data_IF_128271867619
#
_entry.id   IF_128271867619
#
_cell.length_a   1.000
_cell.length_b   1.000
_cell.length_c   1.000
_cell.angle_alpha   90.00
_cell.angle_beta   90.00
_cell.angle_gamma   90.00
#
_symmetry.space_group_name_H-M   'P 1'
#
loop_
_entity.id
_entity.type
_entity.pdbx_description
1 polymer ?
#
# COMPACT_ATOMS: atom_id res chain seq x y z
N UNK A 1 6.05 3.30 -0.95
CA UNK A 1 5.86 4.50 -1.42
C UNK A 1 4.87 5.00 -2.08
N UNK A 2 4.27 6.19 -1.74
CA UNK A 2 3.46 6.87 -2.71
C UNK A 2 3.70 7.74 -3.85
N UNK A 3 3.63 7.25 -4.87
CA UNK A 3 4.50 8.30 -6.22
C UNK A 3 4.67 9.49 -6.01
N UNK A 4 3.11 10.22 -6.14
CA UNK A 4 2.70 11.55 -5.94
C UNK A 4 3.30 12.27 -5.01
N UNK A 5 3.83 11.59 -3.95
CA UNK A 5 4.17 12.48 -3.14
C UNK A 5 5.86 11.53 -2.13
N UNK A 6 6.73 10.69 -3.22
CA UNK A 6 7.74 10.52 -3.08
C UNK A 6 9.20 11.09 -3.32
N UNK A 7 8.92 11.76 -4.97
CA UNK A 7 9.71 13.25 -5.07
C UNK A 7 9.41 14.10 -6.09
N UNK A 8 9.80 15.19 -6.26
CA UNK A 8 8.87 15.79 -7.52
C UNK A 8 9.93 17.25 -7.80
N UNK A 9 10.09 17.30 -8.91
CA UNK A 9 11.11 18.30 -9.30
C UNK A 9 9.96 19.80 -9.38
N UNK A 10 8.83 19.49 -9.57
CA UNK A 10 7.94 20.81 -9.86
C UNK A 10 6.70 20.32 -8.44
N UNK A 11 7.33 20.99 -6.78
CA UNK A 11 6.05 20.38 -6.55
C UNK A 11 5.00 22.12 -6.64
N UNK A 12 3.84 21.99 -6.43
CA UNK A 12 2.90 22.84 -6.72
C UNK A 12 2.87 23.45 -5.12
N UNK A 13 2.70 24.55 -4.80
CA UNK A 13 2.83 25.69 -3.72
C UNK A 13 1.82 24.47 -2.61
N UNK A 14 0.86 24.84 -2.63
CA UNK A 14 0.11 23.38 -1.88
C UNK A 14 0.44 21.93 -1.30
N UNK A 15 1.64 21.80 -2.09
CA UNK A 15 2.30 20.54 -1.11
C UNK A 15 3.16 21.27 -0.45
N UNK A 16 3.56 22.41 0.00
CA UNK A 16 5.08 22.65 0.72
C UNK A 16 4.51 22.68 2.17
N UNK A 17 5.64 22.47 2.96
CA UNK A 17 5.69 22.81 4.60
C UNK A 17 4.24 23.91 4.86
N UNK A 18 4.12 25.34 4.33
CA UNK A 18 3.83 26.73 4.81
C UNK A 18 2.58 26.44 4.14
N UNK A 19 1.70 25.40 3.19
CA UNK A 19 0.75 25.66 2.88
C UNK A 19 -0.11 24.16 2.83
N UNK A 20 0.49 23.08 3.34
CA UNK A 20 -0.04 22.01 3.28
C UNK A 20 -1.78 21.67 4.20
N UNK A 21 -3.37 22.15 4.01
CA UNK A 21 -3.77 21.58 4.27
C UNK A 21 -4.78 20.29 3.82
N UNK A 22 -6.27 19.84 4.62
CA UNK A 22 -6.64 18.67 4.33
C UNK A 22 -6.89 18.37 2.78
N UNK A 23 -7.33 19.60 2.23
CA UNK A 23 -7.71 20.19 0.80
C UNK A 23 -7.06 19.21 0.11
N UNK A 24 -5.22 20.39 -0.18
CA UNK A 24 -4.78 20.01 -0.62
C UNK A 24 -3.72 18.15 -0.34
N UNK A 25 -4.13 18.16 0.53
CA UNK A 25 -3.14 16.29 0.82
C UNK A 25 -4.81 15.23 -0.09
N UNK A 26 -5.56 16.09 -0.10
CA UNK A 26 -6.42 15.13 -1.28
C UNK A 26 -6.13 15.50 -2.87
N UNK A 27 -5.62 16.14 -3.30
CA UNK A 27 -5.02 16.75 -4.09
C UNK A 27 -3.54 15.88 -4.91
N UNK A 28 -3.21 15.52 -6.22
CA UNK A 28 -2.22 15.21 -6.56
C UNK A 28 -0.93 16.52 -6.25
N UNK A 29 0.23 16.10 -5.90
CA UNK A 29 1.36 16.41 -5.49
C UNK A 29 2.74 16.98 -6.25
N UNK A 30 2.62 16.53 -7.43
CA UNK A 30 3.48 16.18 -8.48
C UNK A 30 4.42 15.34 -8.41
N UNK A 31 4.56 14.26 -7.72
CA UNK A 31 5.61 13.30 -7.76
C UNK A 31 5.63 12.56 -8.92
N UNK A 32 6.77 12.51 -9.61
CA UNK A 32 7.48 11.32 -10.66
C UNK A 32 8.23 10.63 -10.47
N UNK A 33 8.39 9.49 -11.69
CA UNK A 33 8.91 8.57 -11.75
C UNK A 33 10.67 9.34 -11.87
N UNK A 34 10.84 10.36 -12.80
CA UNK A 34 12.03 11.12 -12.89
C UNK A 34 12.50 11.91 -11.95
N UNK A 35 11.59 12.22 -11.03
CA UNK A 35 11.93 12.89 -9.81
C UNK A 35 12.26 11.85 -8.91
N UNK A 36 11.95 10.49 -8.21
CA UNK A 36 12.46 9.23 -8.07
C UNK A 36 13.70 9.03 -8.08
N UNK A 37 14.02 8.85 -9.08
CA UNK A 37 15.70 8.45 -9.75
C UNK A 37 16.44 9.14 -9.20
N UNK A 38 16.35 10.29 -8.73
CA UNK A 38 17.38 11.03 -7.64
C UNK A 38 17.18 10.76 -6.40
N UNK A 39 16.84 10.31 -6.09
CA UNK A 39 16.14 9.42 -4.30
C UNK A 39 16.87 8.18 -4.35
N UNK A 40 16.86 7.65 -5.10
CA UNK A 40 17.65 5.97 -5.07
C UNK A 40 18.33 5.97 -4.31
N UNK A 41 19.15 6.29 -4.16
CA UNK A 41 20.48 6.23 -3.16
C UNK A 41 20.56 6.47 -1.71
N UNK A 42 19.10 7.61 -1.42
CA UNK A 42 18.74 7.41 -0.27
C UNK A 42 17.84 6.42 0.17
N UNK A 43 17.29 5.36 -0.09
CA UNK A 43 16.94 4.06 -0.37
C UNK A 43 18.00 3.44 0.43
N UNK A 44 19.03 2.91 -0.64
CA UNK A 44 19.67 2.25 -0.62
C UNK A 44 21.27 2.29 0.82
N UNK A 45 21.27 3.76 1.00
CA UNK A 45 21.54 4.06 2.33
C UNK A 45 21.27 3.77 3.37
N UNK A 46 19.59 3.62 3.88
CA UNK A 46 19.34 2.82 4.72
C UNK A 46 19.37 1.14 4.85
N UNK A 47 19.91 0.79 3.66
CA UNK A 47 19.75 -0.58 3.65
C UNK A 47 18.82 -1.67 2.97
N UNK A 48 17.64 -0.91 2.46
CA UNK A 48 16.85 -1.31 1.47
C UNK A 48 16.89 -1.77 0.33
N UNK A 49 16.26 -2.79 -0.24
CA UNK A 49 16.86 -3.80 -1.31
C UNK A 49 15.16 -4.26 -2.46
N UNK A 50 14.21 -2.81 -1.62
CA UNK A 50 13.16 -3.25 -2.43
C UNK A 50 12.12 -1.70 -2.04
N UNK A 51 11.63 -1.31 -3.30
CA UNK A 51 10.62 -0.40 -3.56
C UNK A 51 9.34 -0.63 -4.23
N UNK A 52 8.57 -0.58 -3.25
CA UNK A 52 6.55 -0.67 -3.61
C UNK A 52 6.19 0.34 -4.07
N UNK A 53 5.44 0.43 -4.98
CA UNK A 53 5.00 2.07 -5.58
C UNK A 53 3.49 1.99 -5.85
N UNK A 54 3.04 2.94 -5.75
CA UNK A 54 1.72 3.16 -6.44
C UNK A 54 1.17 2.35 -7.93
N UNK A 55 0.34 2.04 -7.41
CA UNK A 55 -0.77 1.32 -8.75
C UNK A 55 -0.54 2.29 -9.99
N UNK A 56 0.01 1.71 -11.02
CA UNK A 56 0.27 2.45 -12.36
C UNK A 56 -0.55 3.01 -13.65
N UNK A 57 -2.08 2.18 -13.67
CA UNK A 57 -2.83 2.58 -14.63
C UNK A 57 -3.61 3.92 -14.02
N UNK A 58 -4.29 4.53 -15.74
CA UNK A 58 -4.47 5.57 -15.70
C UNK A 58 -5.83 5.80 -14.35
N UNK A 59 -5.51 7.16 -13.55
CA UNK A 59 -6.48 7.32 -12.55
C UNK A 59 -7.74 8.59 -13.03
N UNK A 60 -8.78 8.31 -12.59
CA UNK A 60 -9.61 9.61 -12.61
C UNK A 60 -8.89 10.63 -12.49
N UNK A 61 -9.61 12.08 -12.62
CA UNK A 61 -8.97 13.16 -12.62
C UNK A 61 -10.19 13.81 -12.00
N UNK A 62 -11.38 13.03 -12.31
CA UNK A 62 -13.13 13.60 -11.75
C UNK A 62 -12.80 14.00 -10.27
N UNK A 63 -12.70 15.37 -9.14
CA UNK A 63 -12.66 15.90 -8.10
C UNK A 63 -14.32 15.30 -7.57
N UNK A 64 -13.65 14.40 -6.32
CA UNK A 64 -14.96 13.54 -5.75
C UNK A 64 -14.59 14.78 -4.29
N UNK A 65 -16.05 14.17 -3.12
CA UNK A 65 -15.93 14.79 -1.60
C UNK A 65 -14.89 14.08 -0.88
N UNK A 66 -13.90 13.45 -1.83
CA UNK A 66 -12.73 13.11 -0.74
C UNK A 66 -11.16 13.48 -1.79
N UNK A 67 -11.66 14.42 -2.86
CA UNK A 67 -10.11 14.56 -3.77
C UNK A 67 -10.06 13.66 -4.79
N UNK A 68 -9.26 14.01 -5.88
CA UNK A 68 -8.56 12.55 -6.63
C UNK A 68 -8.26 11.92 -6.56
N UNK A 69 -7.94 10.91 -7.85
CA UNK A 69 -7.57 9.17 -7.78
C UNK A 69 -5.65 9.82 -7.58
N UNK A 70 -5.41 10.52 -6.79
CA UNK A 70 -3.60 11.07 -6.99
C UNK A 70 -2.72 9.31 -6.04
N UNK A 71 -3.41 8.99 -5.24
CA UNK A 71 -3.01 7.59 -4.56
C UNK A 71 -2.68 6.15 -5.46
N UNK A 72 -3.90 6.51 -6.46
CA UNK A 72 -3.40 5.64 -7.79
C UNK A 72 -4.38 4.01 -7.94
N UNK A 73 -5.52 4.62 -6.61
CA UNK A 73 -6.74 2.91 -6.35
C UNK A 73 -7.81 3.22 -7.38
N UNK A 74 -7.87 4.39 -7.92
CA UNK A 74 -9.18 4.71 -8.68
C UNK A 74 -9.37 4.66 -10.20
N UNK A 75 -8.46 3.77 -10.85
CA UNK A 75 -8.38 3.37 -12.31
C UNK A 75 -9.42 3.75 -13.19
N UNK A 76 -9.10 4.20 -14.22
CA UNK A 76 -9.83 5.12 -15.03
C UNK A 76 -9.74 3.99 -16.77
N UNK A 77 -8.64 3.86 -16.93
CA UNK A 77 -8.21 2.82 -18.04
C UNK A 77 -6.88 2.13 -17.78
N UNK A 78 -7.15 0.49 -17.87
CA UNK A 78 -5.90 -0.35 -17.39
C UNK A 78 -4.87 -0.28 -18.31
N UNK A 79 -5.12 -0.55 -19.35
CA UNK A 79 -4.25 -0.22 -20.40
C UNK A 79 -3.23 1.02 -20.64
N UNK A 80 -3.58 2.56 -19.79
CA UNK A 80 -2.79 3.71 -20.13
C UNK A 80 -2.21 4.03 -18.82
N UNK A 81 -1.24 4.55 -18.27
CA UNK A 81 -0.67 4.46 -17.62
C UNK A 81 -1.15 5.83 -16.73
N UNK A 82 -0.55 6.30 -15.54
CA UNK A 82 -1.01 7.49 -14.74
C UNK A 82 -0.09 8.91 -15.74
N UNK A 83 -0.53 9.37 -16.16
CA UNK A 83 0.00 10.59 -16.84
C UNK A 83 0.74 11.76 -15.97
N UNK A 84 0.43 11.59 -14.55
CA UNK A 84 0.64 12.68 -13.54
C UNK A 84 2.21 11.91 -13.04
N UNK A 85 2.07 10.49 -12.85
CA UNK A 85 3.13 10.27 -12.60
C UNK A 85 4.24 9.61 -13.66
N UNK A 86 4.37 10.41 -14.78
CA UNK A 86 5.00 10.66 -15.43
C UNK A 86 4.86 9.86 -16.91
N UNK A 87 6.18 9.82 -18.17
CA UNK A 87 5.79 8.85 -19.24
C UNK A 87 6.27 7.30 -19.03
N UNK A 88 5.71 6.56 -19.81
CA UNK A 88 5.87 4.99 -20.08
C UNK A 88 7.73 4.63 -19.88
N UNK A 89 8.17 5.83 -20.92
CA UNK A 89 9.93 6.04 -20.83
C UNK A 89 10.64 6.51 -19.73
N UNK A 90 10.05 6.78 -18.91
CA UNK A 90 9.94 7.75 -17.00
C UNK A 90 10.06 6.18 -16.24
N UNK A 91 9.15 6.20 -16.26
CA UNK A 91 8.81 4.58 -15.64
C UNK A 91 9.63 3.25 -16.16
N UNK A 92 10.15 3.13 -17.38
CA UNK A 92 11.01 1.93 -17.40
C UNK A 92 12.37 2.59 -16.97
N UNK A 93 12.94 3.87 -17.36
CA UNK A 93 14.04 4.37 -16.75
C UNK A 93 14.11 4.25 -15.31
N UNK A 94 13.03 4.48 -14.60
CA UNK A 94 13.32 4.38 -12.80
C UNK A 94 13.55 3.37 -12.61
N UNK A 95 12.74 1.96 -13.18
CA UNK A 95 12.96 0.54 -12.15
C UNK A 95 14.61 -0.04 -13.54
N UNK A 96 14.62 0.40 -14.02
CA UNK A 96 16.12 0.49 -15.00
C UNK A 96 17.31 0.66 -13.95
N UNK A 97 16.89 2.18 -13.61
CA UNK A 97 17.72 2.62 -12.21
C UNK A 97 18.13 2.22 -11.01
N UNK A 98 16.42 1.54 -11.27
CA UNK A 98 16.76 0.92 -9.33
C UNK A 98 17.40 -0.56 -9.81
N UNK A 99 17.16 -1.13 -10.80
CA UNK A 99 17.67 -2.50 -11.03
C UNK A 99 19.40 -2.35 -10.67
N UNK A 100 19.66 -1.14 -11.56
CA UNK A 100 21.35 -0.98 -11.70
C UNK A 100 22.16 -0.48 -10.41
N UNK A 101 20.96 -0.31 -9.33
CA UNK A 101 21.09 -0.48 -7.71
C UNK A 101 20.73 -1.55 -6.65
N UNK A 102 20.60 -2.81 -7.27
CA UNK A 102 19.83 -3.57 -6.41
C UNK A 102 18.76 -3.35 -6.17
N UNK A 103 17.96 -2.50 -6.40
CA UNK A 103 16.94 -2.31 -5.41
C UNK A 103 15.93 -2.91 -6.69
N UNK A 104 14.82 -3.96 -5.98
CA UNK A 104 13.55 -4.26 -6.71
C UNK A 104 12.57 -3.91 -6.51
N UNK A 105 11.53 -3.87 -7.76
CA UNK A 105 10.30 -2.98 -7.67
C UNK A 105 9.12 -3.84 -7.53
N UNK A 106 8.68 -3.32 -6.69
CA UNK A 106 7.17 -4.00 -6.25
C UNK A 106 6.35 -3.44 -6.60
N UNK A 107 5.08 -3.63 -7.28
CA UNK A 107 3.71 -2.73 -8.10
C UNK A 107 3.21 -2.95 -7.14
N UNK A 108 2.18 -1.77 -6.67
CA UNK A 108 0.88 -2.29 -6.06
C UNK A 108 -0.31 -2.30 -7.40
N UNK A 109 -1.33 -3.56 -7.12
CA UNK A 109 -2.02 -3.47 -8.28
C UNK A 109 -3.67 -3.58 -7.57
N UNK A 110 -4.68 -3.34 -8.08
CA UNK A 110 -6.10 -3.33 -8.11
C UNK A 110 -6.87 -4.05 -8.89
N UNK A 111 -7.65 -5.13 -8.63
CA UNK A 111 -8.06 -6.44 -9.47
C UNK A 111 -9.60 -6.19 -9.08
N UNK A 112 -10.03 -5.15 -8.13
CA UNK A 112 -11.25 -5.35 -7.14
C UNK A 112 -12.12 -4.23 -8.19
N UNK A 113 -12.07 -3.24 -8.37
CA UNK A 113 -12.97 -2.43 -8.46
C UNK A 113 -12.13 -0.78 -9.50
N UNK A 114 -12.77 -0.64 -10.08
CA UNK A 114 -12.46 1.30 -10.62
C UNK A 114 -12.75 2.46 -10.11
N UNK A 115 -12.68 3.50 -10.98
CA UNK A 115 -12.55 4.95 -10.02
C UNK A 115 -14.26 4.88 -9.93
N UNK A 116 -14.26 6.26 -8.81
CA UNK A 116 -15.78 6.39 -8.48
C UNK A 116 -17.06 7.49 -9.11
N UNK A 117 -16.97 6.41 -10.13
CA UNK A 117 -18.01 6.98 -11.24
C UNK A 117 -18.91 5.79 -11.50
N UNK A 118 -20.43 5.48 -11.74
CA UNK A 118 -21.04 5.01 -12.04
C UNK A 118 -21.67 4.83 -13.14
N UNK A 119 -21.28 6.05 -13.86
CA UNK A 119 -21.69 6.30 -15.29
C UNK A 119 -20.53 6.73 -16.16
N UNK A 120 -19.20 6.27 -15.77
CA UNK A 120 -18.11 6.31 -16.63
C UNK A 120 -18.07 4.75 -17.25
N UNK A 121 -17.05 5.37 -18.24
CA UNK A 121 -16.70 4.08 -19.18
C UNK A 121 -15.35 4.09 -18.79
N UNK A 122 -15.03 2.48 -17.96
CA UNK A 122 -13.43 2.39 -17.39
C UNK A 122 -13.21 1.14 -18.57
N UNK A 123 -12.47 1.72 -19.41
CA UNK A 123 -11.48 0.44 -20.19
C UNK A 123 -10.26 -0.13 -19.69
N UNK A 124 -11.03 -1.80 -20.02
CA UNK A 124 -11.52 -2.41 -21.04
C UNK A 124 -13.10 -2.59 -20.47
N UNK A 125 -13.40 -2.59 -19.23
CA UNK A 125 -14.60 -2.95 -18.49
C UNK A 125 -15.66 -1.84 -18.61
N UNK A 126 -16.10 -2.13 -20.41
CA UNK A 126 -17.26 -0.97 -20.52
C UNK A 126 -18.96 -1.30 -20.44
N UNK A 127 -18.81 -2.43 -20.06
CA UNK A 127 -20.35 -3.05 -20.25
C UNK A 127 -20.98 -3.57 -18.30
N UNK A 128 -21.98 -3.18 -18.55
CA UNK A 128 -22.80 -3.78 -17.18
C UNK A 128 -22.11 -5.09 -16.70
N UNK A 129 -22.26 -6.03 -17.35
CA UNK A 129 -21.97 -7.42 -17.02
C UNK A 129 -20.44 -7.53 -16.87
N UNK A 130 -19.38 -6.94 -16.67
CA UNK A 130 -18.36 -6.59 -16.25
C UNK A 130 -18.43 -6.16 -15.02
N UNK A 131 -19.47 -5.67 -14.22
CA UNK A 131 -19.60 -4.99 -12.55
C UNK A 131 -20.30 -6.42 -11.95
N UNK A 132 -20.41 -5.96 -10.34
CA UNK A 132 -21.70 -6.55 -9.98
C UNK A 132 -22.32 -5.40 -9.85
N UNK A 133 -23.92 -5.85 -9.49
CA UNK A 133 -24.87 -5.14 -9.25
C UNK A 133 -24.66 -4.47 -8.06
N UNK A 134 -25.36 -2.71 -8.37
CA UNK A 134 -24.36 -2.09 -7.11
C UNK A 134 -24.89 -2.61 -5.62
N UNK A 135 -24.56 -2.78 -5.04
CA UNK A 135 -24.44 -3.06 -3.61
C UNK A 135 -23.57 -2.25 -2.55
N UNK A 136 -23.63 -2.07 -1.28
CA UNK A 136 -22.35 -1.76 -0.40
C UNK A 136 -22.29 -2.82 0.81
N UNK A 137 -20.69 -3.20 1.43
CA UNK A 137 -20.62 -3.74 2.21
C UNK A 137 -21.74 -3.38 3.68
N UNK A 138 -22.42 -3.60 3.90
CA UNK A 138 -23.18 -3.31 5.55
C UNK A 138 -22.84 -4.03 6.42
N UNK A 139 -22.31 -5.38 6.30
CA UNK A 139 -21.66 -6.47 7.10
C UNK A 139 -20.62 -6.93 6.92
N UNK A 140 -19.48 -6.72 7.66
CA UNK A 140 -17.79 -7.47 7.18
C UNK A 140 -18.02 -8.60 7.97
N UNK A 141 -18.85 -9.23 8.78
CA UNK A 141 -18.90 -10.57 8.93
C UNK A 141 -19.64 -11.45 7.88
N UNK A 142 -20.09 -11.18 6.94
CA UNK A 142 -21.19 -11.74 5.72
C UNK A 142 -19.89 -11.50 4.47
N UNK A 143 -19.01 -12.72 4.40
CA UNK A 143 -17.97 -13.15 3.11
C UNK A 143 -18.52 -12.63 2.02
N UNK A 144 -19.63 -12.72 1.51
CA UNK A 144 -20.71 -12.17 0.19
C UNK A 144 -20.66 -11.01 -0.33
N UNK A 145 -21.40 -10.27 1.32
CA UNK A 145 -21.11 -8.56 1.05
C UNK A 145 -19.87 -8.65 0.46
N UNK A 146 -18.51 -9.00 1.50
CA UNK A 146 -17.38 -8.32 1.28
C UNK A 146 -16.95 -8.42 -0.13
N UNK A 147 -17.30 -9.92 -0.85
CA UNK A 147 -16.42 -9.85 -2.02
C UNK A 147 -17.39 -9.64 -3.34
N UNK A 148 -18.48 -9.34 -2.79
CA UNK A 148 -19.57 -9.05 -4.27
C UNK A 148 -20.34 -7.76 -4.26
N UNK A 149 -19.83 -6.78 -3.29
CA UNK A 149 -20.54 -5.34 -3.03
C UNK A 149 -19.50 -4.47 -3.41
N UNK A 150 -19.34 -3.27 -3.33
CA UNK A 150 -18.81 -1.90 -3.44
C UNK A 150 -17.94 -1.91 -2.45
N UNK A 151 -16.76 -1.99 -2.35
CA UNK A 151 -15.59 -0.97 -1.01
C UNK A 151 -15.81 -0.03 -0.85
N UNK A 152 -15.99 1.09 -2.04
CA UNK A 152 -16.68 2.52 -1.90
C UNK A 152 -17.65 2.76 -1.02
N UNK A 153 -18.37 3.91 -0.59
CA UNK A 153 -19.34 4.36 0.19
C UNK A 153 -20.54 5.11 -0.91
N UNK A 154 -21.67 5.66 -0.44
CA UNK A 154 -23.08 5.99 -0.96
C UNK A 154 -22.18 7.39 -1.53
N UNK A 155 -21.10 8.26 -0.74
CA UNK A 155 -20.96 9.73 -1.89
C UNK A 155 -19.40 9.36 -3.14
N UNK A 156 -18.61 8.31 -2.32
CA UNK A 156 -17.94 7.47 -3.59
C UNK A 156 -17.73 6.41 -4.03
N UNK A 157 -19.03 5.58 -4.50
CA UNK A 157 -18.84 4.42 -4.38
C UNK A 157 -17.41 3.79 -5.90
N UNK A 158 -17.27 2.72 -5.73
CA UNK A 158 -17.05 2.29 -6.36
C UNK A 158 -17.10 0.81 -7.36
N UNK A 159 -17.32 0.92 -8.49
CA UNK A 159 -17.95 -0.20 -8.84
C UNK A 159 -16.96 -1.33 -9.12
N UNK A 160 -17.64 -2.14 -8.60
CA UNK A 160 -16.87 -3.38 -8.37
C UNK A 160 -16.92 -4.76 -9.66
N UNK A 161 -15.57 -5.08 -9.85
CA UNK A 161 -15.83 -5.82 -11.51
C UNK A 161 -16.54 -7.06 -10.88
N UNK A 162 -16.87 -7.75 -11.43
CA UNK A 162 -17.40 -9.41 -11.63
C UNK A 162 -16.17 -10.02 -11.97
N UNK A 163 -15.73 -10.63 -10.73
CA UNK A 163 -14.24 -11.11 -11.33
C UNK A 163 -14.59 -12.73 -11.67
N UNK A 164 -15.96 -13.00 -11.73
CA UNK A 164 -16.43 -14.42 -12.10
C UNK A 164 -16.81 -14.24 -13.51
N UNK A 165 -16.98 -12.99 -14.27
CA UNK A 165 -17.14 -13.04 -15.63
C UNK A 165 -15.49 -13.26 -15.97
N UNK A 166 -14.90 -14.66 -17.37
CA UNK A 166 -14.93 -15.04 -17.83
C UNK A 166 -13.93 -13.66 -18.31
N UNK A 167 -14.39 -12.54 -19.32
CA UNK A 167 -13.74 -11.94 -19.90
C UNK A 167 -13.03 -10.50 -18.98
N UNK A 168 -13.74 -10.02 -17.63
CA UNK A 168 -12.45 -9.45 -16.36
C UNK A 168 -11.95 -9.93 -16.16
N UNK A 169 -11.65 -11.77 -15.84
CA UNK A 169 -11.01 -12.19 -15.16
C UNK A 169 -9.47 -12.67 -16.32
N UNK A 170 -10.42 -12.98 -17.72
CA UNK A 170 -9.27 -13.31 -18.63
C UNK A 170 -8.45 -12.15 -18.77
N UNK A 171 -8.76 -10.73 -18.71
CA UNK A 171 -8.30 -9.20 -19.33
C UNK A 171 -7.31 -8.98 -18.10
N UNK A 172 -7.69 -9.50 -16.73
CA UNK A 172 -6.70 -8.90 -15.74
C UNK A 172 -5.66 -9.98 -15.35
N UNK A 173 -5.66 -11.15 -16.23
CA UNK A 173 -4.85 -11.96 -15.68
C UNK A 173 -3.74 -11.69 -17.01
N UNK A 174 -4.19 -11.01 -18.61
CA UNK A 174 -3.51 -10.46 -19.46
C UNK A 174 -2.32 -9.80 -19.50
N UNK A 175 -3.32 -8.31 -18.61
CA UNK A 175 -2.66 -7.49 -18.07
C UNK A 175 -1.69 -7.80 -17.35
N UNK A 176 -1.62 -8.18 -16.35
CA UNK A 176 -0.94 -8.55 -14.88
C UNK A 176 0.56 -9.02 -15.45
N UNK A 177 0.15 -10.30 -16.26
CA UNK A 177 1.16 -11.02 -16.96
C UNK A 177 2.39 -9.84 -17.86
N UNK A 178 1.25 -9.59 -18.70
CA UNK A 178 1.80 -8.41 -19.85
C UNK A 178 3.24 -7.31 -19.00
N UNK A 179 1.93 -6.67 -18.15
CA UNK A 179 2.42 -5.26 -17.24
C UNK A 179 3.79 -5.83 -16.87
N UNK A 180 4.01 -7.14 -15.96
CA UNK A 180 5.25 -7.83 -15.49
C UNK A 180 6.25 -7.73 -15.97
N UNK A 181 5.92 -8.27 -17.31
CA UNK A 181 7.11 -8.93 -17.84
C UNK A 181 7.63 -7.56 -18.90
N UNK A 182 6.82 -6.17 -19.04
CA UNK A 182 7.24 -5.31 -20.15
C UNK A 182 7.71 -4.38 -19.19
N UNK A 183 7.34 -4.46 -17.99
CA UNK A 183 8.30 -3.24 -17.00
C UNK A 183 9.34 -4.02 -16.33
N UNK A 184 9.26 -5.07 -16.08
CA UNK A 184 10.28 -6.25 -15.31
C UNK A 184 10.11 -5.86 -13.67
N UNK A 185 8.76 -5.82 -13.56
CA UNK A 185 8.63 -5.80 -12.28
C UNK A 185 8.94 -6.80 -11.48
N UNK A 186 9.44 -7.04 -10.46
CA UNK A 186 9.84 -8.14 -9.53
C UNK A 186 9.00 -8.64 -8.55
N UNK A 187 7.97 -7.99 -8.06
CA UNK A 187 7.04 -8.45 -7.05
C UNK A 187 5.50 -7.69 -7.39
N UNK A 188 4.45 -8.25 -6.80
CA UNK A 188 3.27 -7.31 -6.83
C UNK A 188 2.88 -7.56 -5.56
N UNK A 189 2.24 -6.25 -5.21
CA UNK A 189 1.12 -6.11 -3.89
C UNK A 189 -0.36 -5.77 -4.32
N UNK A 190 -1.06 -6.88 -3.43
CA UNK A 190 -2.38 -7.28 -4.46
C UNK A 190 -3.65 -6.01 -3.55
N UNK A 191 -3.74 -4.93 -3.84
CA UNK A 191 -4.99 -4.32 -3.09
C UNK A 191 -5.92 -5.14 -2.80
N UNK A 192 -7.21 -4.47 -1.74
CA UNK A 192 -8.21 -5.71 -1.96
C UNK A 192 -8.32 -6.64 -1.69
N UNK A 193 -7.29 -7.87 -1.04
CA UNK A 193 -7.33 -8.97 -1.82
C UNK A 193 -8.83 -9.61 -0.95
N UNK A 194 -9.16 -9.25 0.23
CA UNK A 194 -10.43 -10.00 0.64
C UNK A 194 -11.87 -9.84 -0.05
N UNK A 195 -12.06 -8.99 -0.73
CA UNK A 195 -12.94 -8.33 -1.23
C UNK A 195 -13.20 -8.82 -2.71
N UNK A 196 -12.08 -10.04 -3.09
CA UNK A 196 -12.61 -10.77 -4.49
C UNK A 196 -12.73 -12.19 -4.24
N UNK A 197 -13.23 -13.04 -4.70
CA UNK A 197 -13.18 -14.55 -4.40
C UNK A 197 -12.20 -15.13 -4.48
N UNK A 198 -11.48 -15.93 -3.39
CA UNK A 198 -10.16 -16.51 -3.20
C UNK A 198 -9.95 -17.33 -4.35
N UNK A 199 -10.71 -17.92 -5.11
CA UNK A 199 -10.00 -18.63 -6.39
C UNK A 199 -9.71 -17.96 -7.46
N UNK A 200 -10.21 -16.84 -7.60
CA UNK A 200 -9.43 -16.05 -8.96
C UNK A 200 -7.88 -15.35 -8.58
N UNK A 201 -7.58 -15.35 -7.39
CA UNK A 201 -6.17 -15.04 -7.00
C UNK A 201 -5.33 -16.30 -7.46
N UNK A 202 -5.66 -17.51 -7.19
CA UNK A 202 -4.44 -18.40 -7.98
C UNK A 202 -4.24 -18.55 -9.28
N UNK A 203 -5.00 -17.71 -10.12
CA UNK A 203 -5.02 -17.71 -11.34
C UNK A 203 -4.30 -16.31 -11.78
N UNK A 204 -5.11 -15.16 -10.94
CA UNK A 204 -3.78 -13.97 -11.10
C UNK A 204 -2.54 -14.10 -10.53
N UNK A 205 -2.16 -14.40 -9.72
CA UNK A 205 -0.48 -14.62 -8.65
C UNK A 205 0.08 -15.71 -9.73
N UNK A 206 -0.79 -16.74 -10.18
CA UNK A 206 0.22 -17.28 -11.51
C UNK A 206 0.68 -16.61 -12.10
N UNK A 207 -0.51 -16.03 -13.05
CA UNK A 207 -0.20 -15.16 -14.28
C UNK A 207 0.86 -13.71 -14.20
N UNK A 208 1.28 -13.48 -12.71
CA UNK A 208 1.96 -12.30 -12.65
C UNK A 208 3.07 -12.99 -12.74
N UNK A 209 3.79 -14.41 -12.08
CA UNK A 209 4.71 -15.01 -12.42
C UNK A 209 5.97 -14.79 -11.79
N UNK A 210 5.36 -13.94 -10.67
CA UNK A 210 6.48 -13.35 -9.82
C UNK A 210 5.69 -13.36 -8.39
N UNK A 211 6.92 -13.35 -7.06
CA UNK A 211 6.13 -12.82 -5.97
C UNK A 211 5.04 -11.98 -5.61
N UNK A 212 3.83 -12.47 -4.64
CA UNK A 212 2.86 -11.39 -4.50
C UNK A 212 2.32 -11.88 -3.51
N UNK A 213 1.85 -10.40 -3.14
CA UNK A 213 1.86 -10.32 -1.63
C UNK A 213 0.42 -9.43 -1.22
N UNK A 214 -0.54 -10.61 -0.53
CA UNK A 214 -1.53 -9.48 -0.64
C UNK A 214 -2.33 -8.53 0.65
N UNK A 215 -3.46 -8.17 0.71
CA UNK A 215 -3.93 -7.05 1.65
C UNK A 215 -5.37 -7.44 2.25
N UNK A 216 -5.10 -7.54 3.53
CA UNK A 216 -6.28 -8.30 4.22
C UNK A 216 -6.41 -7.28 5.75
N UNK A 217 -6.93 -6.13 5.45
CA UNK A 217 -7.21 -5.20 6.66
C UNK A 217 -7.79 -5.76 8.14
N UNK A 218 -7.64 -6.44 8.85
CA UNK A 218 -7.97 -7.28 10.04
C UNK A 218 -7.35 -7.95 10.78
N UNK A 219 -7.43 -8.08 11.98
CA UNK A 219 -6.53 -8.85 13.13
C UNK A 219 -6.99 -10.33 13.01
N UNK A 220 -7.79 -10.86 12.43
CA UNK A 220 -8.27 -12.13 12.71
C UNK A 220 -7.46 -12.78 11.94
N UNK A 221 -6.38 -13.63 12.83
CA UNK A 221 -5.31 -14.44 12.19
C UNK A 221 -5.34 -15.42 11.30
N UNK A 222 -6.78 -16.30 11.67
CA UNK A 222 -6.77 -17.28 10.96
C UNK A 222 -7.67 -17.07 9.57
N UNK A 223 -8.46 -15.64 9.29
CA UNK A 223 -8.94 -15.34 8.67
C UNK A 223 -7.97 -15.00 7.27
N UNK A 224 -6.56 -14.19 7.93
CA UNK A 224 -5.70 -13.88 7.58
C UNK A 224 -4.83 -14.94 6.76
N UNK A 225 -4.17 -16.01 7.30
CA UNK A 225 -3.36 -16.91 7.26
C UNK A 225 -4.50 -17.53 6.68
N UNK A 226 -5.47 -18.00 6.03
CA UNK A 226 -6.30 -18.67 5.08
C UNK A 226 -5.67 -18.15 3.50
N UNK A 227 -5.56 -16.93 3.44
CA UNK A 227 -5.18 -16.45 2.25
C UNK A 227 -3.83 -16.18 1.94
N UNK A 228 -2.98 -17.30 2.50
CA UNK A 228 -1.37 -17.33 2.12
C UNK A 228 -1.31 -18.81 1.48
N UNK A 229 -2.90 -19.61 1.09
CA UNK A 229 -3.04 -20.40 -0.16
C UNK A 229 -3.11 -19.59 -0.90
N UNK A 230 -3.64 -18.73 -1.49
CA UNK A 230 -3.89 -17.58 -2.76
C UNK A 230 -2.60 -16.63 -3.12
N UNK A 231 -2.14 -16.43 -2.20
CA UNK A 231 -0.29 -15.41 -2.57
C UNK A 231 0.35 -16.04 -2.08
N UNK A 232 1.84 -15.71 -2.12
CA UNK A 232 2.93 -16.30 -1.45
C UNK A 232 3.04 -15.86 -0.17
N UNK A 233 2.54 -14.04 0.19
CA UNK A 233 2.67 -13.53 1.39
C UNK A 233 1.32 -13.34 1.22
N UNK A 234 1.26 -12.68 2.70
CA UNK A 234 0.32 -11.16 3.10
C UNK A 234 0.36 -10.29 4.12
N UNK A 235 0.14 -9.04 3.67
CA UNK A 235 0.41 -7.83 4.56
C UNK A 235 -0.01 -8.65 6.39
N UNK A 236 0.76 -8.08 7.32
CA UNK A 236 0.78 -9.25 7.91
C UNK A 236 0.53 -8.29 9.18
N UNK A 237 -1.29 -7.56 8.85
CA UNK A 237 -1.89 -6.80 9.58
C UNK A 237 -2.32 -7.70 10.93
N UNK A 238 -2.86 -8.68 11.66
CA UNK A 238 -2.80 -9.01 13.04
C UNK A 238 -1.49 -8.75 13.81
N UNK A 239 -0.20 -8.90 13.62
CA UNK A 239 1.22 -8.69 14.01
C UNK A 239 0.82 -7.18 13.90
N UNK A 240 0.65 -6.18 12.87
CA UNK A 240 0.81 -4.91 13.25
C UNK A 240 -0.51 -4.52 14.10
N UNK A 241 -0.96 -5.40 14.24
CA UNK A 241 -2.21 -4.67 15.24
C UNK A 241 -1.82 -5.01 16.58
N UNK A 242 -0.90 -6.03 16.90
CA UNK A 242 -0.10 -6.57 18.61
C UNK A 242 1.07 -5.70 18.28
N UNK A 243 1.76 -5.44 18.03
CA UNK A 243 3.26 -4.58 17.61
C UNK A 243 2.68 -2.78 17.92
N UNK A 244 1.76 -2.06 17.77
CA UNK A 244 0.82 -1.05 17.58
C UNK A 244 0.56 -0.93 18.51
N UNK A 245 -0.42 -1.98 19.62
CA UNK A 245 -0.99 -1.69 21.06
C UNK A 245 0.18 -1.97 22.50
N UNK A 246 1.10 -2.90 21.78
CA UNK A 246 2.45 -3.20 22.56
C UNK A 246 3.30 -1.91 22.67
N UNK A 247 3.86 -1.20 21.45
CA UNK A 247 4.82 -0.18 21.52
C UNK A 247 4.52 1.32 22.09
N UNK A 248 2.80 1.35 21.85
CA UNK A 248 2.49 2.79 22.05
C UNK A 248 2.78 3.40 23.42
N UNK A 249 2.67 4.50 23.73
CA UNK A 249 3.09 5.46 24.78
C UNK A 249 1.69 5.35 25.72
N UNK A 250 0.52 5.54 25.28
CA UNK A 250 -1.07 5.74 25.81
C UNK A 250 -0.85 4.52 26.49
N UNK A 251 -1.12 4.53 27.92
CA UNK A 251 -0.97 3.22 28.88
C UNK A 251 -3.08 2.79 28.81
N UNK A 252 -3.42 4.03 28.59
CA UNK A 252 -4.95 3.37 28.35
C UNK A 252 -5.09 2.13 27.07
N UNK A 253 -4.23 1.98 26.24
CA UNK A 253 -4.50 1.63 24.98
C UNK A 253 -3.11 0.26 24.96
N UNK A 254 -2.19 0.79 25.64
CA UNK A 254 -1.08 0.13 25.89
C UNK A 254 -1.34 -1.02 26.51
N UNK A 255 -0.54 -2.18 25.34
CA UNK A 255 -0.75 -3.99 26.08
C UNK A 255 0.64 -4.39 26.24
N UNK A 256 0.73 -5.80 27.73
CA UNK A 256 1.97 -6.23 27.75
C UNK A 256 2.69 -6.60 26.53
N UNK A 257 3.89 -7.12 26.28
CA UNK A 257 4.52 -7.92 25.83
C UNK A 257 3.79 -9.21 25.37
N UNK A 258 2.76 -9.51 26.23
CA UNK A 258 2.61 -11.30 26.34
C UNK A 258 1.41 -10.91 24.99
N UNK A 259 1.18 -9.98 24.66
CA UNK A 259 0.24 -9.94 23.41
C UNK A 259 1.38 -10.24 22.17
N UNK A 260 1.98 -9.97 22.09
CA UNK A 260 3.29 -10.50 20.98
C UNK A 260 3.59 -12.11 20.62
N UNK A 261 3.66 -12.20 22.32
CA UNK A 261 3.96 -13.57 22.21
C UNK A 261 2.74 -14.77 22.17
N UNK A 262 1.47 -14.48 22.18
CA UNK A 262 0.08 -15.04 22.02
C UNK A 262 0.09 -14.73 20.76
N UNK A 263 0.70 -13.46 19.33
CA UNK A 263 0.07 -13.91 18.38
C UNK A 263 1.23 -14.23 17.67
N UNK A 264 2.30 -14.43 18.04
CA UNK A 264 3.30 -15.60 17.54
C UNK A 264 3.31 -17.07 17.75
N UNK A 265 2.13 -17.28 18.69
CA UNK A 265 1.87 -18.54 19.20
C UNK A 265 0.55 -19.12 17.49
N UNK A 266 0.00 -17.64 17.73
CA UNK A 266 -1.33 -18.62 16.32
C UNK A 266 -0.49 -17.92 15.21
N UNK A 267 0.31 -17.13 14.73
CA UNK A 267 1.11 -17.42 13.75
C UNK A 267 1.55 -19.01 13.20
N UNK A 268 2.30 -19.37 14.13
CA UNK A 268 2.25 -21.13 13.75
C UNK A 268 1.03 -22.02 13.67
N UNK A 269 0.40 -21.37 14.00
CA UNK A 269 -1.37 -22.17 13.85
C UNK A 269 -1.85 -21.77 12.53
N UNK A 270 -1.85 -21.03 12.11
CA UNK A 270 -2.64 -21.01 10.81
C UNK A 270 -1.87 -20.18 9.67
N UNK A 271 -0.61 -19.71 9.66
CA UNK A 271 -0.04 -19.29 8.54
C UNK A 271 1.30 -20.30 8.36
N UNK A 272 1.06 -20.54 6.98
CA UNK A 272 2.07 -21.99 6.04
C UNK A 272 2.93 -21.37 6.58
N UNK A 273 3.94 -19.83 6.66
CA UNK A 273 5.42 -19.31 6.13
C UNK A 273 5.04 -17.42 5.99
N UNK A 274 5.71 -17.74 7.41
CA UNK A 274 5.59 -16.47 7.98
C UNK A 274 6.73 -15.45 7.72
N UNK A 275 7.80 -16.04 7.11
CA UNK A 275 8.98 -15.48 6.23
C UNK A 275 8.64 -14.57 4.96
N UNK A 276 7.67 -15.59 4.50
CA UNK A 276 6.75 -14.78 3.54
C UNK A 276 5.96 -13.86 3.52
N UNK A 277 5.30 -13.67 4.47
CA UNK A 277 4.35 -12.00 5.30
C UNK A 277 5.10 -11.00 4.92
N UNK A 278 4.50 -9.93 4.49
CA UNK A 278 5.24 -8.27 4.99
C UNK A 278 4.45 -8.08 6.44
N UNK A 279 5.63 -7.66 7.30
CA UNK A 279 5.79 -7.26 8.71
C UNK A 279 5.56 -5.47 8.20
N UNK A 280 5.11 -4.82 8.94
CA UNK A 280 5.27 -3.25 9.31
C UNK A 280 4.29 -2.68 10.27
N UNK A 281 4.74 -1.56 10.58
CA UNK A 281 4.45 -0.64 11.84
C UNK A 281 3.17 0.25 10.93
N UNK A 282 3.46 0.74 10.31
CA UNK A 282 2.00 1.94 9.51
C UNK A 282 1.96 1.37 8.27
N UNK A 283 1.47 2.06 7.44
CA UNK A 283 0.75 2.47 6.10
C UNK A 283 0.08 3.82 5.55
N UNK A 284 -0.01 3.86 4.79
CA UNK A 284 -1.14 4.95 3.78
C UNK A 284 -2.57 4.90 4.37
N UNK A 285 -3.00 3.56 5.15
CA UNK A 285 -4.34 3.66 5.15
C UNK A 285 -4.98 3.63 6.87
N UNK A 286 -3.87 3.46 7.32
CA UNK A 286 -3.68 3.27 8.86
C UNK A 286 -3.17 5.01 9.35
N UNK A 287 -3.00 5.21 11.15
CA UNK A 287 -2.03 6.47 11.34
C UNK A 287 -0.93 5.73 11.17
N UNK A 288 -0.41 6.57 11.56
CA UNK A 288 1.65 6.92 11.98
C UNK A 288 2.03 6.33 13.10
N UNK A 289 2.77 4.99 12.50
CA UNK A 289 3.07 4.54 14.47
C UNK A 289 3.76 5.79 14.90
N UNK A 290 4.39 6.42 14.57
CA UNK A 290 4.98 7.36 15.07
C UNK A 290 3.67 8.51 15.60
N UNK A 291 2.54 8.66 15.52
CA UNK A 291 1.65 9.13 16.39
C UNK A 291 0.83 8.69 17.88
N UNK A 292 1.31 7.19 17.37
CA UNK A 292 0.68 6.61 19.04
C UNK A 292 2.43 6.57 20.26
N UNK A 293 3.89 6.72 19.66
CA UNK A 293 4.70 6.74 20.43
C UNK A 293 5.66 7.86 19.78
N UNK A 294 6.20 8.76 21.06
CA UNK A 294 7.14 9.32 20.76
C UNK A 294 8.61 9.45 21.53
N UNK A 295 8.03 8.02 22.53
CA UNK A 295 9.22 7.54 23.01
C UNK A 295 10.53 7.15 22.06
N UNK A 296 11.49 7.82 22.37
CA UNK A 296 13.04 6.66 21.38
C UNK A 296 13.02 5.59 21.88
N UNK A 297 12.94 4.97 22.99
CA UNK A 297 13.38 4.09 23.58
C UNK A 297 12.16 2.71 22.81
N UNK A 298 11.03 3.07 22.83
CA UNK A 298 10.04 2.17 22.11
C UNK A 298 10.09 2.39 20.77
N UNK A 299 10.09 3.34 20.02
CA UNK A 299 10.69 3.38 18.64
C UNK A 299 11.42 2.18 17.99
N UNK A 300 12.49 2.88 18.88
CA UNK A 300 13.79 1.56 18.76
C UNK A 300 13.63 0.34 18.58
N UNK A 301 13.02 -0.22 19.45
CA UNK A 301 12.44 -1.69 19.42
C UNK A 301 11.09 -2.13 19.07
N UNK A 302 10.99 -1.26 19.12
CA UNK A 302 9.56 -1.51 17.65
C UNK A 302 10.39 -1.88 16.20
N UNK A 303 11.61 -0.92 15.74
CA UNK A 303 11.85 -1.13 14.84
C UNK A 303 12.94 -2.70 14.64
N UNK A 304 13.63 -2.86 16.17
CA UNK A 304 14.10 -3.69 16.32
C UNK A 304 13.04 -4.96 15.69
N UNK A 305 12.03 -4.77 16.42
CA UNK A 305 11.27 -6.38 16.46
C UNK A 305 10.72 -5.98 15.01
N UNK A 306 10.75 -4.93 14.01
CA UNK A 306 10.11 -5.27 12.73
C UNK A 306 11.13 -5.71 11.82
N UNK A 307 13.14 -5.31 11.95
CA UNK A 307 13.51 -5.90 11.21
C UNK A 307 14.66 -6.78 11.44
N UNK A 308 13.91 -7.92 12.29
CA UNK A 308 14.78 -9.37 13.36
C UNK A 308 13.50 -10.11 14.03
N UNK A 309 12.27 -9.76 13.03
CA UNK A 309 11.38 -10.61 13.34
C UNK A 309 11.17 -11.40 11.88
N UNK A 310 10.15 -12.51 11.64
CA UNK A 310 10.13 -13.55 10.59
C UNK A 310 9.07 -12.64 9.55
N UNK A 311 9.76 -12.72 8.48
CA UNK A 311 8.70 -12.07 7.32
C UNK A 311 9.88 -10.72 6.37
N UNK A 312 9.23 -9.98 5.75
CA UNK A 312 9.78 -9.27 4.83
C UNK A 312 9.01 -7.98 5.74
N UNK A 313 10.73 -7.26 5.99
CA UNK A 313 9.98 -5.80 6.65
C UNK A 313 9.60 -4.70 5.69
N UNK A 314 8.42 -3.91 5.80
CA UNK A 314 7.97 -2.87 5.64
C UNK A 314 7.79 -1.56 6.16
N UNK A 315 8.73 -0.62 5.64
CA UNK A 315 8.90 0.42 6.06
C UNK A 315 7.99 1.41 5.17
N UNK A 316 7.45 2.59 6.02
CA UNK A 316 6.58 3.48 4.79
C UNK A 316 6.85 4.62 4.78
N UNK A 317 7.40 5.16 3.43
CA UNK A 317 7.88 6.56 3.66
C UNK A 317 7.59 7.84 4.26
N UNK A 318 8.61 8.53 4.75
CA UNK A 318 8.11 9.34 6.49
C UNK A 318 7.82 9.00 7.10
N UNK A 319 8.40 7.35 7.45
CA UNK A 319 8.62 6.86 8.99
C UNK A 319 9.97 7.43 9.55
N UNK A 320 10.92 6.88 8.17
CA UNK A 320 12.30 7.73 8.37
C UNK A 320 13.06 8.88 8.62
N UNK A 321 11.74 10.01 8.44
CA UNK A 321 12.01 11.48 8.80
C UNK A 321 10.84 11.66 9.98
N UNK A 322 10.82 10.97 10.62
CA UNK A 322 9.60 11.37 12.13
C UNK A 322 8.52 12.08 11.80
N UNK A 323 7.67 11.50 10.76
CA UNK A 323 6.56 11.82 10.20
C UNK A 323 5.04 11.36 11.04
N UNK A 324 4.76 12.15 11.71
CA UNK A 324 3.51 11.50 12.31
C UNK A 324 1.77 11.47 12.45
N UNK A 325 1.87 12.28 10.62
CA UNK A 325 0.58 12.13 10.16
C UNK A 325 0.12 13.13 11.09
N UNK A 326 -1.53 13.42 11.06
CA UNK A 326 -2.58 13.79 12.10
C UNK A 326 -2.33 13.90 13.77
N UNK A 327 -1.12 15.25 14.24
CA UNK A 327 -0.95 14.73 15.56
C UNK A 327 -2.27 14.86 16.24
N UNK A 328 -3.80 14.74 16.24
CA UNK A 328 -5.12 14.82 16.79
C UNK A 328 -5.56 13.42 17.09
N UNK A 329 -5.03 12.63 15.90
CA UNK A 329 -5.63 11.21 15.78
C UNK A 329 -4.81 10.38 16.47
N UNK A 330 -5.11 9.25 17.23
CA UNK A 330 -4.45 8.09 18.60
C UNK A 330 -4.79 6.81 17.50
N UNK A 331 -5.79 6.81 17.13
CA UNK A 331 -6.55 5.49 16.12
C UNK A 331 -6.77 5.64 15.30
N UNK A 332 -6.90 4.59 14.55
CA UNK A 332 -7.94 4.49 13.28
C UNK A 332 -7.43 4.71 11.64
N UNK A 333 -7.82 5.17 11.03
CA UNK A 333 -7.67 5.98 9.18
C UNK A 333 -6.78 7.08 10.03
N UNK A 334 -5.81 7.71 9.38
CA UNK A 334 -5.70 9.14 9.51
C UNK A 334 -5.78 9.87 8.35
N UNK A 335 -6.22 9.31 6.98
CA UNK A 335 -6.54 9.51 5.58
C UNK A 335 -7.13 11.21 5.58
N UNK A 336 -7.32 11.89 4.98
CA UNK A 336 -5.50 11.92 4.11
C UNK A 336 -4.21 12.37 5.09
N UNK A 337 -4.09 12.55 6.11
CA UNK A 337 -3.27 13.53 7.34
C UNK A 337 -1.71 12.20 7.02
N UNK A 338 -1.65 10.84 6.61
CA UNK A 338 -0.94 10.14 6.68
C UNK A 338 -0.24 9.90 5.67
N UNK A 339 -0.68 10.77 4.76
CA UNK A 339 0.20 10.53 3.04
C UNK A 339 1.05 12.14 2.30
N UNK A 340 1.69 12.41 3.71
CA UNK A 340 2.67 14.03 3.34
C UNK A 340 3.53 13.40 2.07
N UNK A 341 4.33 14.37 1.67
CA UNK A 341 4.94 14.60 0.75
C UNK A 341 6.38 14.40 1.42
N UNK A 342 6.76 13.72 1.05
CA UNK A 342 8.34 13.34 1.66
C UNK A 342 9.38 14.11 1.45
N UNK A 343 9.30 14.72 0.06
CA UNK A 343 9.82 16.03 0.33
C UNK A 343 10.48 17.28 1.39
N UNK A 344 8.80 17.62 1.95
CA UNK A 344 9.13 18.00 2.79
C UNK A 344 9.96 17.84 3.93
N UNK A 345 10.62 16.68 4.42
CA UNK A 345 11.54 16.27 4.98
C UNK A 345 13.23 16.91 4.58
N UNK A 346 13.71 16.68 3.31
CA UNK A 346 14.79 17.64 2.36
C UNK A 346 15.42 16.14 2.11
N UNK A 347 14.98 15.26 2.89
CA UNK A 347 15.67 13.67 2.51
C UNK A 347 16.98 13.46 3.54
N UNK A 348 16.22 14.52 5.05
CA UNK A 348 17.67 14.81 6.06
C UNK A 348 18.16 13.39 6.16
N UNK A 349 19.53 12.92 5.89
CA UNK A 349 20.01 11.98 6.08
C UNK A 349 21.01 12.26 7.90
N UNK A 350 20.74 13.06 8.03
CA UNK A 350 21.14 13.48 9.88
C UNK A 350 20.29 12.69 10.68
N UNK A 351 19.02 12.67 10.40
CA UNK A 351 17.44 12.17 11.17
C UNK A 351 18.31 11.28 12.03
N UNK A 352 17.65 10.95 13.45
CA UNK A 352 17.88 9.89 13.97
C UNK A 352 17.65 8.16 13.49
N UNK A 353 16.22 8.38 13.34
CA UNK A 353 15.47 7.19 12.78
C UNK A 353 15.97 6.62 11.28
N UNK A 354 16.53 7.99 10.41
CA UNK A 354 16.79 7.17 9.06
C UNK A 354 18.42 6.68 9.55
N UNK A 355 19.51 6.93 10.29
CA UNK A 355 20.43 6.21 10.61
C UNK A 355 20.44 4.72 11.59
N UNK A 356 19.83 5.12 12.26
CA UNK A 356 19.14 4.12 13.11
C UNK A 356 18.55 2.68 11.83
N UNK A 357 17.51 2.85 11.39
CA UNK A 357 17.21 2.01 10.25
C UNK A 357 18.25 1.70 9.54
N UNK A 358 18.92 2.42 9.14
CA UNK A 358 20.52 2.11 8.36
C UNK A 358 20.92 1.31 9.09
N UNK A 359 21.45 1.40 10.07
CA UNK A 359 22.47 0.52 11.29
C UNK A 359 22.32 -0.90 11.44
N UNK A 360 20.18 -0.89 11.45
CA UNK A 360 20.12 -2.54 11.69
C UNK A 360 19.70 -2.71 10.31
N UNK A 361 19.77 -2.59 9.16
CA UNK A 361 19.81 -3.33 8.24
C UNK A 361 21.32 -3.87 7.74
N UNK A 362 22.11 -3.15 8.33
CA UNK A 362 23.75 -3.66 7.59
C UNK A 362 23.59 -5.05 8.94
N UNK A 363 23.46 -5.32 10.30
CA UNK A 363 23.59 -6.66 11.08
C UNK A 363 23.24 -7.79 10.17
#
# INVERSE_FOLDING_TARGET
>A
MLTDRFASDDSPLRCTEQSMSENASRNYCGGTYRAAVAHLDYIVEMGFDALWISPIPSNVDSETVYGVGWHGYWQHHLEQLNHHFGTEAELIDFIQQAHKRDIWIMLDVVANHVGPNLTAEYFPFIRPEHFHQLCFIDDYTNQTQVEFCSVGNRQVPLPDLNTENEFVASTLFSWIRDTVAKYQFDAIRIDTFRHVPKPFWTNYTRSSGVYSIGEIATSETDYVGDYTLYADGVLHYPLYFALNVTFRDDPQWRQPMSVLEKQVQENEKFFRDTTLCGVFLDNHDQARFLSYTQDPIRIQNAFVYLLFSDGIPIIYMGTEQNFTGNPNVTHGTTDPWNRDPLWRSSYDRSNWIYKYLGQLNRI
#
